data_IF_436959758771
#
_entry.id   IF_436959758771
#
_cell.length_a   1.000
_cell.length_b   1.000
_cell.length_c   1.000
_cell.angle_alpha   90.00
_cell.angle_beta   90.00
_cell.angle_gamma   90.00
#
_symmetry.space_group_name_H-M   'P 1'
#
loop_
_entity.id
_entity.type
_entity.pdbx_description
1 polymer ?
#
# COMPACT_ATOMS: atom_id res chain seq x y z
N UNK A 1 50.08 -17.12 64.52
CA UNK A 1 49.78 -17.36 63.62
C UNK A 1 48.28 -16.36 62.91
N UNK A 2 48.13 -15.18 62.34
CA UNK A 2 47.30 -15.06 61.59
C UNK A 2 45.71 -14.33 61.85
N UNK A 3 45.89 -13.21 61.93
CA UNK A 3 44.54 -11.80 62.04
C UNK A 3 44.34 -12.36 60.62
N UNK A 4 42.76 -12.88 60.50
CA UNK A 4 41.95 -12.25 59.61
C UNK A 4 40.53 -11.75 59.77
N UNK A 5 40.67 -10.75 59.72
CA UNK A 5 38.83 -9.67 59.80
C UNK A 5 37.63 -9.87 59.43
N UNK A 6 36.68 -10.58 60.20
CA UNK A 6 35.60 -10.62 59.05
C UNK A 6 34.46 -9.19 60.43
N UNK A 7 34.82 -8.18 59.39
CA UNK A 7 34.16 -6.86 59.66
C UNK A 7 32.87 -7.07 58.34
N UNK A 8 31.78 -7.70 59.14
CA UNK A 8 31.10 -7.87 58.28
C UNK A 8 30.60 -6.09 57.80
N UNK A 9 30.22 -5.64 56.94
CA UNK A 9 29.42 -4.08 56.40
C UNK A 9 28.46 -3.82 56.72
N UNK A 10 27.61 -3.89 58.14
CA UNK A 10 26.31 -3.60 58.97
C UNK A 10 26.12 -2.20 58.83
N UNK A 11 25.85 -2.16 57.26
CA UNK A 11 25.29 -1.21 56.51
C UNK A 11 23.93 0.08 57.67
N UNK A 12 24.08 0.63 58.27
CA UNK A 12 23.24 1.30 59.27
C UNK A 12 22.19 1.85 58.91
N UNK A 13 20.84 1.35 59.58
CA UNK A 13 19.76 1.81 59.40
C UNK A 13 19.24 2.70 58.98
N UNK A 14 20.10 3.96 59.20
CA UNK A 14 20.29 5.51 58.35
C UNK A 14 20.48 4.97 56.96
N UNK A 15 21.31 4.14 56.67
CA UNK A 15 21.66 4.27 55.25
C UNK A 15 20.72 3.55 54.12
N UNK A 16 20.17 2.90 55.02
CA UNK A 16 19.19 2.10 54.08
C UNK A 16 17.97 3.31 53.50
N UNK A 17 17.18 3.85 55.02
CA UNK A 17 16.37 4.46 54.98
C UNK A 17 16.70 6.18 53.85
N UNK A 18 17.91 6.24 53.97
CA UNK A 18 18.70 7.49 52.99
C UNK A 18 18.49 6.81 51.32
N UNK A 19 19.19 5.21 51.35
CA UNK A 19 18.80 4.64 49.95
C UNK A 19 17.44 4.45 49.60
N UNK A 20 16.56 4.20 50.59
CA UNK A 20 15.38 4.15 50.21
C UNK A 20 14.48 5.48 49.43
N UNK A 21 14.67 6.60 50.48
CA UNK A 21 14.33 8.08 50.20
C UNK A 21 14.87 8.25 48.56
N UNK A 22 16.55 8.25 48.54
CA UNK A 22 16.64 8.46 46.88
C UNK A 22 16.28 7.85 46.17
N UNK A 23 15.70 6.49 46.63
CA UNK A 23 14.82 5.49 45.01
C UNK A 23 13.73 6.05 44.34
N UNK A 24 13.12 6.28 45.97
CA UNK A 24 11.70 7.01 45.88
C UNK A 24 11.36 8.41 45.35
N UNK A 25 12.45 9.14 45.30
CA UNK A 25 12.60 10.76 44.73
C UNK A 25 13.21 10.43 42.97
N UNK A 26 13.99 9.20 43.25
CA UNK A 26 14.21 9.08 41.21
C UNK A 26 13.14 8.50 40.64
N UNK A 27 12.04 7.72 41.97
CA UNK A 27 11.25 7.30 41.10
C UNK A 27 9.97 8.19 40.50
N UNK A 28 9.43 9.44 41.81
CA UNK A 28 8.62 10.07 41.48
C UNK A 28 9.19 11.68 39.87
N UNK A 29 10.34 11.43 40.25
CA UNK A 29 11.09 11.76 39.23
C UNK A 29 10.76 11.20 37.63
N UNK A 30 10.78 10.19 37.58
CA UNK A 30 10.73 9.20 36.54
C UNK A 30 9.40 9.46 36.07
N UNK A 31 8.33 9.23 36.97
CA UNK A 31 7.21 9.77 36.76
C UNK A 31 6.71 10.61 36.33
N UNK A 32 7.26 11.70 36.52
CA UNK A 32 6.80 12.87 36.30
C UNK A 32 7.65 13.58 34.71
N UNK A 33 8.13 13.33 34.83
CA UNK A 33 9.23 13.36 33.44
C UNK A 33 8.40 12.11 32.53
N UNK A 34 7.78 11.06 32.58
CA UNK A 34 7.19 10.41 32.01
C UNK A 34 5.35 11.29 31.71
N UNK A 35 4.97 12.29 32.48
CA UNK A 35 4.01 12.61 32.44
C UNK A 35 4.11 13.85 31.42
N UNK A 36 4.94 14.37 31.92
CA UNK A 36 5.41 16.23 31.13
C UNK A 36 5.65 15.90 29.30
N UNK A 37 6.19 14.67 29.16
CA UNK A 37 6.32 14.01 27.74
C UNK A 37 5.22 13.72 27.14
N UNK A 38 4.15 13.01 28.22
CA UNK A 38 2.55 12.60 27.88
C UNK A 38 2.06 13.76 27.63
N UNK A 39 1.88 14.75 28.20
CA UNK A 39 0.85 15.79 28.06
C UNK A 39 1.56 17.07 27.16
N UNK A 40 2.80 17.07 26.65
CA UNK A 40 3.52 17.50 25.70
C UNK A 40 3.21 16.53 24.55
N UNK A 41 3.25 15.43 24.33
CA UNK A 41 2.40 14.71 22.83
C UNK A 41 1.23 15.04 22.93
N UNK A 42 0.53 15.00 23.99
CA UNK A 42 -1.37 15.27 24.02
C UNK A 42 -1.20 16.76 22.62
N UNK A 43 -0.53 17.14 23.40
CA UNK A 43 -0.70 18.62 23.39
C UNK A 43 0.03 19.09 21.71
N UNK A 44 0.76 18.60 21.42
CA UNK A 44 1.29 18.00 19.77
C UNK A 44 0.30 17.30 18.84
N UNK A 45 -0.19 16.44 19.35
CA UNK A 45 -1.54 15.98 18.60
C UNK A 45 -2.35 16.55 18.80
N UNK A 46 -3.27 17.38 19.03
CA UNK A 46 -4.21 18.47 19.22
C UNK A 46 -3.52 19.67 18.11
N UNK A 47 -2.47 19.75 18.03
CA UNK A 47 -1.91 20.74 17.26
C UNK A 47 -1.82 20.35 15.72
N UNK A 48 -1.38 18.85 15.58
CA UNK A 48 -1.44 18.46 14.32
C UNK A 48 -3.16 18.21 13.84
N UNK A 49 -3.75 17.60 14.93
CA UNK A 49 -5.03 17.40 14.21
C UNK A 49 -5.47 18.70 13.96
N UNK A 50 -5.78 20.29 14.65
CA UNK A 50 -6.09 21.38 14.24
C UNK A 50 -5.65 22.08 12.86
N UNK A 51 -4.40 21.37 12.86
CA UNK A 51 -4.12 21.65 11.30
C UNK A 51 -4.65 21.35 10.11
N UNK A 52 -4.68 19.87 10.32
CA UNK A 52 -5.62 19.30 9.21
C UNK A 52 -7.42 18.97 9.42
N UNK A 53 -7.94 19.71 10.25
CA UNK A 53 -9.10 19.51 10.75
C UNK A 53 -10.31 20.11 9.49
N UNK A 54 -9.78 20.81 8.85
CA UNK A 54 -10.58 21.97 7.58
C UNK A 54 -9.77 21.60 6.19
N UNK A 55 -8.77 20.82 6.16
CA UNK A 55 -8.54 19.87 5.10
C UNK A 55 -9.68 19.11 4.22
N UNK A 56 -9.99 19.16 3.08
CA UNK A 56 -11.01 18.79 2.24
C UNK A 56 -11.36 17.41 2.67
N UNK A 57 -9.83 16.56 2.63
CA UNK A 57 -10.13 14.68 2.45
C UNK A 57 -10.68 14.42 3.88
N UNK A 58 -9.73 15.03 4.81
CA UNK A 58 -10.08 14.67 6.08
C UNK A 58 -11.57 14.68 6.51
N UNK A 59 -12.51 15.93 5.70
CA UNK A 59 -13.52 16.32 6.12
C UNK A 59 -14.41 15.59 5.30
N UNK A 60 -14.16 15.03 3.87
CA UNK A 60 -15.24 14.17 2.84
C UNK A 60 -15.06 12.71 3.95
N UNK A 61 -14.01 12.27 4.20
CA UNK A 61 -14.07 11.15 4.81
C UNK A 61 -14.13 10.84 6.23
N UNK A 62 -14.18 11.88 7.42
CA UNK A 62 -14.19 11.70 8.45
C UNK A 62 -13.26 11.35 9.37
N UNK A 63 -12.12 11.60 8.84
CA UNK A 63 -10.60 10.94 9.35
C UNK A 63 -9.83 12.23 9.97
N UNK A 64 -8.67 12.19 11.05
CA UNK A 64 -7.84 13.35 11.58
C UNK A 64 -7.05 13.72 10.87
N UNK A 65 -6.31 12.61 9.86
CA UNK A 65 -4.82 12.99 8.95
C UNK A 65 -5.43 12.57 7.56
N UNK A 66 -4.78 13.59 6.34
CA UNK A 66 -4.82 13.05 5.01
C UNK A 66 -4.02 12.23 4.79
N UNK A 67 -4.08 10.97 5.61
CA UNK A 67 -3.19 9.99 5.16
C UNK A 67 -3.99 8.84 4.48
N UNK A 68 -4.06 8.09 3.53
CA UNK A 68 -4.80 6.53 2.92
C UNK A 68 -3.91 5.53 2.84
N UNK A 69 -3.91 4.26 3.69
CA UNK A 69 -3.12 3.14 3.32
C UNK A 69 -3.98 2.67 1.89
N UNK A 70 -2.65 2.53 0.76
CA UNK A 70 -3.15 1.64 -0.33
C UNK A 70 -3.56 0.60 0.11
N UNK A 71 -4.91 -0.03 -0.88
CA UNK A 71 -5.32 -1.56 -1.18
C UNK A 71 -4.05 -2.10 -1.95
N UNK A 72 -3.48 -2.86 -1.07
CA UNK A 72 -2.56 -4.03 -1.64
C UNK A 72 -2.54 -5.23 -2.34
N UNK A 73 -3.66 -5.43 -3.00
CA UNK A 73 -4.07 -6.72 -2.68
C UNK A 73 -2.93 -8.25 -4.02
N UNK A 74 -2.35 -8.89 -2.53
CA UNK A 74 -2.95 -9.90 -1.52
C UNK A 74 -2.47 -9.52 -0.11
N UNK A 75 -1.76 -8.30 -0.18
CA UNK A 75 -0.35 -7.98 0.97
C UNK A 75 -1.03 -6.92 2.10
N UNK A 76 -2.53 -7.02 1.68
CA UNK A 76 -3.08 -5.97 2.98
C UNK A 76 -4.02 -6.42 4.27
N UNK A 77 -3.56 -6.68 5.26
CA UNK A 77 -4.16 -7.28 6.37
C UNK A 77 -5.53 -6.36 6.94
N UNK A 78 -6.35 -7.10 7.73
CA UNK A 78 -7.40 -6.41 8.50
C UNK A 78 -6.70 -5.73 9.92
N UNK A 79 -5.73 -5.96 10.29
CA UNK A 79 -4.95 -5.73 11.13
C UNK A 79 -4.00 -4.25 10.91
N UNK A 80 -3.61 -4.36 9.74
CA UNK A 80 -2.89 -2.80 8.95
C UNK A 80 -4.02 -1.62 8.71
N UNK A 81 -5.10 -2.05 8.28
CA UNK A 81 -6.20 -1.50 7.76
C UNK A 81 -6.70 -0.96 9.37
N UNK A 82 -6.97 -1.24 10.12
CA UNK A 82 -7.29 -1.26 11.85
C UNK A 82 -6.11 -0.11 12.13
N UNK A 83 -4.96 -0.38 12.19
CA UNK A 83 -4.02 0.21 12.69
C UNK A 83 -3.95 1.68 12.01
N UNK A 84 -4.01 1.65 10.61
CA UNK A 84 -3.93 2.64 9.97
C UNK A 84 -4.93 3.60 10.46
N UNK A 85 -6.35 3.19 10.69
CA UNK A 85 -7.66 4.07 11.28
C UNK A 85 -7.73 4.12 12.54
N UNK A 86 -7.40 3.69 13.26
CA UNK A 86 -6.94 3.89 14.72
C UNK A 86 -5.91 5.22 14.80
N UNK A 87 -5.10 5.39 13.91
CA UNK A 87 -4.11 6.60 14.29
C UNK A 87 -4.31 7.96 13.46
N UNK A 88 -5.95 7.49 13.33
CA UNK A 88 -6.57 8.92 12.64
C UNK A 88 -6.41 8.99 10.85
N UNK A 89 -5.84 8.09 10.51
CA UNK A 89 -5.43 8.12 9.07
C UNK A 89 -6.57 7.46 8.13
N UNK A 90 -7.00 6.67 6.89
CA UNK A 90 -7.87 5.94 6.57
C UNK A 90 -7.07 4.88 6.29
N UNK A 91 -7.17 3.56 6.88
CA UNK A 91 -7.24 2.21 6.54
C UNK A 91 -7.97 1.66 4.99
N UNK A 92 -7.19 1.05 4.41
CA UNK A 92 -8.28 0.47 2.87
C UNK A 92 -8.18 -1.57 2.91
N UNK A 93 -9.21 -1.97 3.00
CA UNK A 93 -9.07 -3.06 2.44
C UNK A 93 -9.08 -3.56 0.91
N UNK A 94 -8.12 -4.61 0.87
CA UNK A 94 -7.95 -4.97 -0.91
C UNK A 94 -8.72 -5.82 -1.17
N UNK A 95 -10.26 -5.74 -1.67
CA UNK A 95 -11.11 -6.25 -1.84
C UNK A 95 -11.10 -7.16 -2.85
N UNK A 96 -9.98 -6.40 -4.17
CA UNK A 96 -10.22 -6.93 -5.11
C UNK A 96 -10.11 -8.67 -6.00
N UNK A 97 -9.31 -9.46 -4.92
CA UNK A 97 -9.48 -11.05 -5.63
C UNK A 97 -10.35 -11.62 -4.18
N UNK A 98 -10.81 -11.03 -3.22
CA UNK A 98 -11.82 -12.07 -1.90
C UNK A 98 -13.13 -11.95 -2.96
N UNK A 99 -13.87 -13.13 -3.19
CA UNK A 99 -15.64 -13.76 -3.02
C UNK A 99 -16.11 -13.18 -2.08
N UNK A 100 -16.89 -13.29 -2.15
CA UNK A 100 -18.22 -12.28 -1.42
C UNK A 100 -18.83 -12.40 -0.11
N UNK A 101 -18.04 -13.85 0.27
CA UNK A 101 -18.01 -13.99 1.67
C UNK A 101 -16.71 -13.97 2.62
N UNK A 102 -15.42 -14.14 1.43
CA UNK A 102 -14.02 -13.31 2.11
C UNK A 102 -14.51 -11.94 2.57
N UNK A 103 -14.61 -11.30 1.43
CA UNK A 103 -15.03 -9.95 1.30
C UNK A 103 -16.07 -9.48 2.60
N UNK A 104 -17.17 -10.31 2.94
CA UNK A 104 -17.59 -9.53 4.13
C UNK A 104 -17.08 -9.77 5.35
N UNK A 105 -16.56 -11.61 5.47
CA UNK A 105 -15.83 -11.92 6.85
C UNK A 105 -14.65 -10.88 6.72
N UNK A 106 -13.68 -10.36 6.21
CA UNK A 106 -12.76 -9.50 5.75
C UNK A 106 -13.33 -8.33 6.46
N UNK A 107 -14.37 -7.64 6.03
CA UNK A 107 -14.81 -6.36 6.63
C UNK A 107 -15.54 -6.59 8.02
N UNK A 108 -15.94 -7.55 8.08
CA UNK A 108 -16.51 -7.68 9.75
C UNK A 108 -15.22 -8.06 10.73
N UNK A 109 -13.87 -8.07 10.22
CA UNK A 109 -12.79 -8.73 11.13
C UNK A 109 -12.45 -7.31 11.23
N UNK A 110 -12.35 -6.04 9.94
CA UNK A 110 -11.73 -5.00 10.46
C UNK A 110 -12.65 -3.93 11.63
N UNK A 111 -13.94 -4.31 11.32
CA UNK A 111 -14.92 -3.71 12.15
C UNK A 111 -14.65 -4.18 13.73
N UNK A 112 -13.90 -5.50 13.84
CA UNK A 112 -13.77 -6.12 15.05
C UNK A 112 -12.82 -5.53 15.62
N UNK A 113 -11.61 -4.87 14.75
CA UNK A 113 -10.41 -3.86 15.31
C UNK A 113 -10.78 -2.37 15.53
N UNK A 114 -11.47 -1.90 15.08
CA UNK A 114 -11.17 -0.58 14.98
C UNK A 114 -13.29 -0.03 14.97
N UNK A 115 -13.40 0.90 15.86
CA UNK A 115 -14.61 1.91 15.41
C UNK A 115 -14.42 3.21 14.86
N UNK A 116 -13.07 3.06 13.95
CA UNK A 116 -13.03 4.19 13.11
C UNK A 116 -13.35 3.93 11.73
N UNK A 117 -13.49 4.99 10.48
CA UNK A 117 -14.03 4.41 9.31
C UNK A 117 -12.86 3.59 8.19
N UNK A 118 -13.03 3.21 7.28
CA UNK A 118 -12.36 2.42 7.08
C UNK A 118 -12.80 2.35 5.30
N UNK A 119 -11.96 1.80 3.94
CA UNK A 119 -12.39 1.82 2.93
C UNK A 119 -12.68 0.67 2.43
N UNK A 120 -13.33 0.35 0.98
CA UNK A 120 -12.69 -1.36 0.14
C UNK A 120 -12.10 -0.78 -1.09
N UNK A 121 -11.55 -1.68 -1.19
CA UNK A 121 -11.13 -1.20 -2.62
C UNK A 121 -11.51 -2.46 -3.44
N UNK A 122 -12.19 -2.49 -4.81
CA UNK A 122 -12.52 -3.01 -5.50
C UNK A 122 -11.87 -2.65 -7.51
N UNK A 123 -10.90 -3.66 -8.35
CA UNK A 123 -11.20 -3.75 -9.66
C UNK A 123 -12.47 -3.57 -10.39
N UNK A 124 -12.32 -3.04 -11.31
CA UNK A 124 -13.43 -3.11 -12.05
C UNK A 124 -13.33 -4.09 -13.18
N UNK A 125 -14.11 -5.24 -13.55
CA UNK A 125 -13.36 -5.91 -14.64
C UNK A 125 -13.00 -5.33 -16.19
N UNK A 126 -12.41 -5.21 -16.49
CA UNK A 126 -11.59 -5.30 -17.86
C UNK A 126 -12.00 -6.07 -19.04
N UNK A 127 -12.31 -5.69 -20.52
CA UNK A 127 -13.08 -7.29 -21.29
C UNK A 127 -12.56 -8.10 -21.38
N UNK A 128 -13.31 -8.92 -21.34
CA UNK A 128 -12.79 -10.72 -21.98
C UNK A 128 -11.78 -10.84 -23.10
N UNK A 129 -10.69 -11.58 -22.75
CA UNK A 129 -9.80 -11.51 -24.60
C UNK A 129 -10.06 -12.95 -25.27
N UNK A 130 -10.56 -13.07 -26.30
CA UNK A 130 -10.22 -14.70 -26.97
C UNK A 130 -8.35 -14.79 -26.51
N UNK A 131 -8.50 -16.29 -26.52
CA UNK A 131 -7.22 -16.94 -25.81
C UNK A 131 -6.94 -18.03 -26.96
N UNK A 132 -6.08 -17.85 -27.62
CA UNK A 132 -5.66 -19.45 -28.53
C UNK A 132 -4.57 -20.09 -27.73
N UNK A 133 -4.81 -21.51 -27.75
CA UNK A 133 -3.99 -22.41 -27.13
C UNK A 133 -2.89 -22.24 -27.42
N UNK A 134 -2.19 -21.86 -28.48
CA UNK A 134 -1.26 -21.66 -28.83
C UNK A 134 -0.39 -20.43 -27.78
N UNK A 135 -0.71 -20.08 -27.91
CA UNK A 135 -0.56 -18.83 -26.52
C UNK A 135 0.13 -19.49 -25.37
N UNK A 136 -1.03 -20.04 -24.66
CA UNK A 136 -0.66 -20.90 -23.42
C UNK A 136 0.53 -21.58 -23.70
N UNK A 137 0.67 -21.84 -24.39
CA UNK A 137 2.18 -23.10 -24.78
C UNK A 137 3.42 -22.59 -24.92
N UNK A 138 2.85 -20.85 -25.60
CA UNK A 138 4.01 -20.30 -26.01
C UNK A 138 4.59 -19.77 -24.56
N UNK A 139 4.12 -19.15 -23.74
CA UNK A 139 4.31 -18.77 -22.49
C UNK A 139 4.80 -19.82 -21.79
N UNK A 140 3.97 -20.96 -21.61
CA UNK A 140 4.95 -22.40 -20.98
C UNK A 140 6.31 -22.89 -21.49
N UNK A 141 6.70 -22.43 -22.92
CA UNK A 141 8.06 -22.47 -23.26
C UNK A 141 8.82 -21.63 -22.41
N UNK A 142 8.61 -20.82 -22.52
CA UNK A 142 9.54 -19.44 -22.03
C UNK A 142 9.46 -19.42 -20.57
N UNK A 143 8.64 -20.09 -19.92
CA UNK A 143 8.79 -19.76 -18.59
C UNK A 143 9.88 -21.07 -18.03
N UNK A 144 9.62 -22.25 -18.63
CA UNK A 144 11.11 -23.27 -18.87
C UNK A 144 12.00 -22.79 -18.73
N UNK A 145 12.40 -22.01 -20.33
CA UNK A 145 13.36 -21.59 -20.51
C UNK A 145 14.17 -21.07 -19.67
N UNK A 146 12.97 -19.76 -19.14
CA UNK A 146 13.44 -18.88 -17.58
C UNK A 146 14.45 -19.47 -16.56
N UNK A 147 13.18 -20.70 -16.16
CA UNK A 147 13.88 -21.32 -15.58
C UNK A 147 15.29 -22.25 -14.93
N UNK A 148 15.65 -22.50 -16.58
CA UNK A 148 17.10 -23.49 -16.99
C UNK A 148 17.93 -22.27 -16.80
N UNK A 149 18.04 -21.40 -17.97
CA UNK A 149 18.89 -19.93 -18.02
C UNK A 149 19.27 -19.82 -16.73
N UNK A 150 18.66 -19.36 -15.72
CA UNK A 150 18.51 -18.32 -14.80
C UNK A 150 18.47 -19.49 -13.19
N UNK A 151 18.45 -21.15 -13.74
CA UNK A 151 18.91 -22.19 -12.99
C UNK A 151 17.96 -21.90 -11.09
N UNK A 152 16.94 -21.64 -11.42
CA UNK A 152 16.01 -21.26 -10.17
C UNK A 152 16.27 -23.04 -9.63
N UNK A 153 16.56 -22.93 -8.21
CA UNK A 153 17.06 -24.16 -7.52
C UNK A 153 15.95 -24.69 -6.75
N UNK A 154 15.50 -26.05 -7.06
CA UNK A 154 15.02 -27.23 -6.38
C UNK A 154 13.38 -27.37 -7.18
N UNK A 155 12.95 -26.42 -8.20
CA UNK A 155 11.68 -26.13 -8.54
C UNK A 155 11.34 -27.49 -9.23
N UNK A 156 10.17 -27.56 -8.49
CA UNK A 156 9.48 -29.36 -8.46
C UNK A 156 8.01 -28.93 -9.06
N UNK A 157 7.66 -27.70 -9.52
CA UNK A 157 6.33 -27.75 -10.03
C UNK A 157 6.58 -27.98 -11.92
N UNK A 158 5.37 -28.76 -12.11
CA UNK A 158 5.15 -29.33 -13.54
C UNK A 158 4.50 -27.63 -14.41
N UNK A 159 5.14 -27.22 -14.90
CA UNK A 159 4.98 -26.33 -15.87
C UNK A 159 3.77 -26.59 -16.99
N UNK A 160 3.70 -27.66 -17.86
CA UNK A 160 2.57 -27.94 -18.61
C UNK A 160 1.29 -28.19 -17.77
N UNK A 161 0.94 -28.74 -16.77
CA UNK A 161 0.05 -29.21 -15.98
C UNK A 161 -0.69 -28.05 -14.99
N UNK A 162 -0.01 -27.04 -15.25
CA UNK A 162 -0.68 -26.18 -14.58
C UNK A 162 -2.18 -25.55 -15.69
N UNK A 163 -3.04 -25.44 -14.57
CA UNK A 163 -4.37 -25.37 -15.37
C UNK A 163 -4.80 -23.73 -15.82
N UNK A 164 -5.17 -23.92 -16.85
CA UNK A 164 -5.65 -22.38 -17.41
C UNK A 164 -7.20 -22.08 -17.72
N UNK A 165 -7.77 -21.07 -17.04
CA UNK A 165 -8.93 -21.32 -17.27
C UNK A 165 -9.55 -19.80 -17.35
N UNK A 166 -10.53 -19.23 -17.99
CA UNK A 166 -11.38 -18.15 -17.72
C UNK A 166 -12.16 -17.82 -16.50
N UNK A 167 -11.60 -16.95 -16.11
CA UNK A 167 -11.61 -16.39 -14.70
C UNK A 167 -13.27 -16.05 -14.53
N UNK A 168 -13.79 -16.10 -13.68
CA UNK A 168 -15.14 -15.68 -13.56
C UNK A 168 -15.38 -13.93 -12.69
N UNK A 169 -16.00 -13.46 -13.78
CA UNK A 169 -16.23 -11.77 -12.89
C UNK A 169 -16.91 -12.52 -11.55
N UNK A 170 -17.00 -11.06 -10.51
CA UNK A 170 -17.21 -11.19 -9.15
C UNK A 170 -17.52 -9.95 -8.61
N UNK A 171 -17.63 -8.78 -9.89
CA UNK A 171 -17.06 -8.02 -9.31
C UNK A 171 -18.88 -7.00 -8.86
N UNK A 172 -20.22 -8.02 -9.41
CA UNK A 172 -21.31 -7.61 -9.13
C UNK A 172 -21.92 -8.14 -7.49
N UNK A 173 -21.05 -9.39 -7.31
CA UNK A 173 -21.53 -9.99 -6.08
C UNK A 173 -20.44 -8.93 -4.77
N UNK A 174 -19.47 -8.50 -5.28
CA UNK A 174 -18.38 -7.95 -4.38
C UNK A 174 -19.40 -6.47 -3.85
N UNK A 175 -20.09 -6.14 -5.27
CA UNK A 175 -20.60 -4.77 -4.82
C UNK A 175 -22.16 -5.15 -4.06
N UNK A 176 -22.90 -5.97 -4.13
CA UNK A 176 -23.88 -6.14 -3.43
C UNK A 176 -23.30 -6.30 -1.64
N UNK A 177 -22.13 -6.96 -1.43
CA UNK A 177 -21.51 -7.09 -0.05
C UNK A 177 -21.19 -5.41 0.40
N UNK A 178 -20.89 -4.73 -0.59
CA UNK A 178 -20.05 -3.39 0.22
C UNK A 178 -21.18 -2.44 0.03
N UNK A 179 -22.55 -2.54 -0.99
CA UNK A 179 -23.86 -1.84 -0.64
C UNK A 179 -24.39 -2.07 0.69
N UNK A 180 -24.55 -3.85 0.90
CA UNK A 180 -25.18 -4.33 2.36
C UNK A 180 -24.54 -4.18 3.84
N UNK A 181 -23.35 -4.42 3.61
CA UNK A 181 -22.37 -3.83 4.70
C UNK A 181 -22.47 -2.53 4.80
N UNK A 182 -22.60 -1.71 4.34
CA UNK A 182 -22.59 -0.02 4.11
C UNK A 182 -21.01 0.42 4.64
N UNK A 183 -20.05 0.10 3.77
CA UNK A 183 -18.87 0.59 4.47
C UNK A 183 -19.04 2.22 3.97
N UNK A 184 -17.85 2.81 4.53
CA UNK A 184 -17.59 4.24 4.37
C UNK A 184 -17.51 4.61 3.13
N UNK A 185 -16.17 3.98 2.64
CA UNK A 185 -15.83 4.22 1.37
C UNK A 185 -15.56 3.34 0.20
N UNK A 186 -16.13 3.31 -0.71
CA UNK A 186 -15.81 2.27 -2.04
C UNK A 186 -14.84 3.13 -2.97
N UNK A 187 -13.71 2.75 -3.08
CA UNK A 187 -12.34 3.35 -3.83
C UNK A 187 -12.46 1.53 -4.73
N UNK A 188 -11.65 2.49 -6.10
CA UNK A 188 -12.19 1.55 -7.07
C UNK A 188 -10.94 1.91 -8.12
N UNK A 189 -10.45 0.90 -8.95
CA UNK A 189 -9.70 0.94 -9.75
C UNK A 189 -9.95 -0.31 -11.22
N UNK A 190 -8.94 0.88 -12.26
CA UNK A 190 -9.45 0.22 -13.78
C UNK A 190 -10.37 0.40 -14.30
N UNK A 191 -11.13 1.47 -13.83
CA UNK A 191 -12.78 1.74 -14.38
C UNK A 191 -13.35 2.81 -13.62
N UNK A 192 -14.55 2.94 -14.48
CA UNK A 192 -16.02 3.29 -13.44
C UNK A 192 -16.95 2.94 -13.32
N UNK A 193 -17.83 3.18 -11.92
CA UNK A 193 -19.08 2.63 -11.52
C UNK A 193 -19.80 2.83 -12.50
N UNK A 194 -21.14 2.04 -12.48
CA UNK A 194 -22.26 2.48 -13.67
C UNK A 194 -23.07 3.23 -12.48
N UNK A 195 -24.29 4.09 -13.18
CA UNK A 195 -24.71 4.66 -12.88
C UNK A 195 -25.78 4.34 -11.43
N UNK A 196 -26.21 3.42 -11.98
CA UNK A 196 -26.88 2.58 -10.67
C UNK A 196 -26.21 2.63 -9.46
N UNK A 197 -25.04 1.96 -9.83
CA UNK A 197 -24.02 1.60 -8.94
C UNK A 197 -23.54 2.81 -7.56
N UNK A 198 -23.18 4.00 -8.55
CA UNK A 198 -23.04 5.76 -8.25
C UNK A 198 -24.39 5.97 -7.24
N UNK A 199 -25.46 5.69 -7.63
CA UNK A 199 -26.55 6.35 -7.37
C UNK A 199 -27.00 5.45 -6.23
N UNK A 200 -26.54 4.29 -5.80
CA UNK A 200 -27.12 3.79 -4.66
C UNK A 200 -25.72 3.70 -3.24
N UNK A 201 -24.47 3.48 -4.00
CA UNK A 201 -23.64 4.53 -2.87
C UNK A 201 -24.22 6.05 -2.62
N UNK A 202 -24.27 6.91 -3.24
CA UNK A 202 -25.14 7.86 -3.23
C UNK A 202 -26.07 8.33 -1.79
N UNK A 203 -27.24 6.81 -1.76
CA UNK A 203 -28.08 7.16 -1.11
C UNK A 203 -27.64 6.36 0.44
N UNK A 204 -26.81 5.69 0.25
CA UNK A 204 -25.83 4.82 1.22
C UNK A 204 -25.16 6.01 2.41
N UNK A 205 -25.09 7.01 1.60
CA UNK A 205 -24.31 7.87 1.91
C UNK A 205 -22.55 7.61 1.69
N UNK A 206 -21.85 6.08 0.79
CA UNK A 206 -21.10 5.70 0.69
C UNK A 206 -19.62 6.71 -0.39
N UNK A 207 -18.91 7.09 0.72
CA UNK A 207 -17.86 8.01 -0.42
C UNK A 207 -17.32 7.18 -1.55
N UNK A 208 -17.27 7.93 -2.97
CA UNK A 208 -16.51 7.48 -4.06
C UNK A 208 -15.03 7.50 -4.56
N UNK A 209 -14.06 6.99 -4.44
CA UNK A 209 -12.99 7.34 -4.83
C UNK A 209 -12.36 6.46 -5.79
N UNK A 210 -12.75 7.13 -6.99
CA UNK A 210 -11.62 6.45 -8.58
C UNK A 210 -10.44 6.67 -8.57
N UNK A 211 -9.61 5.73 -9.25
CA UNK A 211 -7.88 5.89 -9.16
C UNK A 211 -7.67 6.08 -10.69
N UNK A 212 -7.45 7.43 -11.38
CA UNK A 212 -6.72 8.08 -12.36
C UNK A 212 -5.18 8.12 -12.83
N UNK A 213 -4.69 7.63 -13.59
CA UNK A 213 -3.32 7.76 -14.07
C UNK A 213 -2.87 9.14 -14.96
N UNK A 214 -4.12 9.53 -15.47
CA UNK A 214 -4.28 10.86 -16.49
C UNK A 214 -5.01 11.74 -16.28
N UNK A 215 -4.84 13.59 -16.70
CA UNK A 215 -5.79 14.55 -15.83
C UNK A 215 -6.93 13.83 -16.55
N UNK A 216 -7.29 13.12 -18.26
CA UNK A 216 -8.23 12.77 -18.94
C UNK A 216 -9.13 11.90 -18.18
N UNK A 217 -8.59 10.96 -17.40
CA UNK A 217 -9.42 9.53 -16.84
C UNK A 217 -9.72 11.01 -14.87
N UNK A 218 -9.17 11.49 -14.68
CA UNK A 218 -9.28 12.34 -13.53
C UNK A 218 -10.75 12.98 -13.72
N UNK A 219 -10.61 13.97 -14.51
CA UNK A 219 -11.87 14.95 -15.08
C UNK A 219 -12.69 14.02 -15.25
N UNK A 220 -12.96 12.67 -16.00
CA UNK A 220 -13.62 11.89 -16.47
C UNK A 220 -14.43 11.52 -14.85
N UNK A 221 -13.48 10.69 -14.44
CA UNK A 221 -14.06 10.23 -13.39
C UNK A 221 -15.29 11.42 -11.44
N UNK A 222 -14.73 12.44 -11.99
CA UNK A 222 -15.05 13.91 -11.35
C UNK A 222 -16.36 14.06 -11.78
N UNK A 223 -16.60 13.77 -13.42
CA UNK A 223 -17.67 14.50 -13.91
C UNK A 223 -18.94 12.95 -13.64
N UNK A 224 -18.68 12.05 -13.73
CA UNK A 224 -19.15 10.46 -13.40
C UNK A 224 -19.66 10.59 -11.92
N UNK A 225 -19.19 11.54 -10.70
CA UNK A 225 -19.91 11.61 -9.92
C UNK A 225 -19.24 11.11 -8.42
N UNK A 226 -17.50 10.60 -9.06
CA UNK A 226 -16.92 10.21 -7.75
C UNK A 226 -16.84 11.51 -6.79
N UNK A 227 -16.27 10.96 -5.05
CA UNK A 227 -16.32 12.23 -4.28
C UNK A 227 -14.93 13.04 -4.30
N UNK A 228 -13.50 12.24 -4.50
CA UNK A 228 -12.58 12.32 -4.86
C UNK A 228 -11.91 11.13 -5.69
N UNK A 229 -10.63 12.00 -6.22
CA UNK A 229 -9.64 11.41 -7.30
C UNK A 229 -8.39 10.78 -6.64
N UNK A 230 -7.92 9.34 -6.30
CA UNK A 230 -6.77 8.83 -6.62
C UNK A 230 -6.09 9.43 -7.72
N UNK A 231 -5.19 10.01 -7.70
CA UNK A 231 -4.19 10.40 -9.04
C UNK A 231 -2.75 9.40 -8.51
N UNK A 232 -2.84 8.44 -9.69
CA UNK A 232 -1.95 7.92 -9.26
C UNK A 232 -0.61 7.76 -10.04
N UNK A 233 0.43 8.19 -10.08
CA UNK A 233 1.90 9.02 -10.65
C UNK A 233 2.42 7.71 -10.78
N UNK A 234 3.43 7.44 -12.10
CA UNK A 234 3.90 6.37 -12.58
C UNK A 234 5.23 6.04 -11.75
N UNK A 235 5.21 6.25 -10.41
CA UNK A 235 6.37 6.00 -9.08
C UNK A 235 5.64 5.42 -8.43
N UNK A 236 4.31 4.90 -8.20
CA UNK A 236 3.38 3.59 -7.81
C UNK A 236 3.74 2.49 -7.87
N UNK A 237 3.83 1.59 -7.22
CA UNK A 237 3.78 0.23 -6.80
C UNK A 237 2.64 -0.44 -7.50
N UNK A 238 2.47 -1.80 -7.88
CA UNK A 238 1.44 -2.46 -7.93
C UNK A 238 0.96 -2.01 -9.58
N UNK A 239 -0.10 -2.43 -10.09
CA UNK A 239 -0.98 -2.36 -11.55
C UNK A 239 -1.10 -0.64 -11.24
N UNK A 240 -1.02 -0.67 -12.86
CA UNK A 240 -1.22 1.41 -12.90
C UNK A 240 -2.79 1.02 -13.32
N UNK A 241 -3.66 1.94 -12.46
CA UNK A 241 -4.81 2.40 -12.62
C UNK A 241 -5.37 2.63 -13.75
N UNK A 242 -4.86 2.47 -15.16
CA UNK A 242 -5.43 3.61 -16.51
C UNK A 242 -6.48 2.69 -17.13
N UNK A 243 -7.62 3.15 -17.58
CA UNK A 243 -8.39 2.46 -17.99
C UNK A 243 -9.71 3.61 -18.94
N UNK A 244 -9.05 4.69 -19.54
CA UNK A 244 -9.76 4.91 -20.46
C UNK A 244 -9.25 4.52 -21.87
N UNK A 245 -8.58 3.98 -21.99
CA UNK A 245 -7.69 3.19 -23.27
C UNK A 245 -7.61 1.99 -22.82
N UNK A 246 -7.84 0.82 -24.00
CA UNK A 246 -7.55 -0.12 -23.77
C UNK A 246 -6.57 -0.94 -24.61
N UNK A 247 -5.32 -0.05 -24.97
CA UNK A 247 -4.36 -0.08 -25.72
C UNK A 247 -3.28 0.04 -24.76
N UNK A 248 -2.79 -1.61 -24.50
CA UNK A 248 -1.80 -1.41 -23.25
C UNK A 248 -0.44 -0.92 -23.21
N UNK A 249 0.14 -1.35 -24.59
CA UNK A 249 1.56 -0.15 -25.02
C UNK A 249 1.72 1.11 -24.27
N UNK A 250 -0.04 1.84 -24.68
CA UNK A 250 0.05 3.38 -24.27
C UNK A 250 -0.26 3.26 -22.76
N UNK A 251 -0.44 2.50 -22.32
CA UNK A 251 -0.73 2.45 -21.03
C UNK A 251 0.92 1.95 -20.19
N UNK A 252 1.75 1.17 -20.83
CA UNK A 252 2.98 1.07 -20.06
C UNK A 252 3.95 1.96 -20.64
N UNK A 253 3.71 2.91 -21.28
CA UNK A 253 4.54 4.00 -22.17
C UNK A 253 3.96 5.13 -21.43
N UNK A 254 2.58 5.30 -20.99
CA UNK A 254 2.11 6.48 -20.23
C UNK A 254 2.89 6.92 -19.01
N UNK A 255 3.92 7.44 -18.76
CA UNK A 255 5.03 7.27 -17.52
C UNK A 255 4.88 8.34 -17.01
N UNK A 256 3.61 9.13 -16.76
CA UNK A 256 3.09 10.66 -16.21
C UNK A 256 3.75 10.53 -14.74
N UNK A 257 4.70 11.31 -14.58
CA UNK A 257 4.75 11.29 -12.77
C UNK A 257 3.69 12.21 -12.13
N UNK A 258 3.79 11.57 -10.78
CA UNK A 258 2.98 12.33 -10.16
C UNK A 258 3.08 13.89 -9.74
N UNK A 259 4.00 14.36 -9.73
CA UNK A 259 4.18 15.88 -9.88
C UNK A 259 3.44 16.58 -10.82
N UNK A 260 3.36 16.09 -12.45
CA UNK A 260 3.34 16.62 -13.48
C UNK A 260 1.79 15.94 -13.63
N UNK A 261 1.07 14.80 -13.21
CA UNK A 261 0.02 14.74 -13.11
C UNK A 261 -1.10 15.61 -12.16
N UNK A 262 -0.68 15.52 -10.96
CA UNK A 262 -0.78 16.94 -9.91
C UNK A 262 -1.04 18.08 -10.51
N UNK A 263 -0.13 18.82 -11.11
CA UNK A 263 0.17 20.12 -11.98
C UNK A 263 -0.81 20.12 -13.29
N UNK A 264 -0.85 18.86 -14.08
CA UNK A 264 -2.29 19.11 -14.79
C UNK A 264 -3.46 19.20 -14.38
N UNK A 265 -3.58 18.02 -13.60
CA UNK A 265 -5.18 18.14 -13.06
C UNK A 265 -5.92 19.30 -12.19
N UNK A 266 -4.78 19.57 -11.77
CA UNK A 266 -5.08 21.05 -10.68
C UNK A 266 -5.50 22.41 -11.57
N UNK A 267 -5.16 22.06 -13.36
CA UNK A 267 -5.58 23.20 -14.31
C UNK A 267 -7.17 23.12 -15.06
N UNK A 268 -7.94 21.92 -14.56
CA UNK A 268 -9.24 21.56 -14.98
C UNK A 268 -10.33 20.99 -13.69
N UNK A 269 -9.16 20.64 -12.19
CA UNK A 269 -10.14 20.48 -11.11
C UNK A 269 -9.75 21.49 -10.42
N UNK A 270 -10.23 22.10 -9.67
CA UNK A 270 -9.96 23.16 -8.53
C UNK A 270 -9.87 22.61 -7.55
N UNK A 271 -8.41 22.87 -7.39
CA UNK A 271 -8.08 21.99 -5.66
C UNK A 271 -8.56 22.39 -4.48
N UNK A 272 -9.07 23.83 -4.33
CA UNK A 272 -9.52 24.01 -3.08
C UNK A 272 -11.17 23.71 -2.99
N UNK A 273 -11.64 23.20 -3.91
CA UNK A 273 -13.57 23.03 -3.37
C UNK A 273 -13.48 21.13 -4.05
N UNK A 274 -12.52 20.85 -4.56
CA UNK A 274 -12.75 19.17 -5.20
C UNK A 274 -11.02 18.59 -4.59
N UNK A 275 -11.91 17.63 -4.19
CA UNK A 275 -10.28 16.33 -3.14
C UNK A 275 -9.64 15.53 -3.95
N UNK A 276 -8.47 15.83 -4.39
CA UNK A 276 -7.38 15.39 -5.12
C UNK A 276 -6.21 13.99 -4.24
N UNK A 277 -6.22 12.98 -4.17
CA UNK A 277 -5.38 12.10 -3.68
C UNK A 277 -4.26 11.94 -4.31
N UNK A 278 -2.88 12.00 -3.65
CA UNK A 278 -1.73 11.78 -4.50
C UNK A 278 -1.19 10.71 -4.19
N UNK A 279 -0.96 9.57 -5.12
CA UNK A 279 -0.31 8.55 -4.96
C UNK A 279 0.89 7.94 -5.66
N UNK A 280 1.86 7.54 -5.12
CA UNK A 280 3.03 6.91 -5.58
C UNK A 280 4.42 7.35 -5.44
N UNK A 281 5.49 7.41 -4.88
CA UNK A 281 6.87 7.76 -4.71
C UNK A 281 6.62 8.44 -3.35
N UNK A 282 5.63 8.22 -2.35
CA UNK A 282 5.87 8.72 -1.11
C UNK A 282 5.51 8.15 0.00
N UNK A 283 6.57 8.45 0.76
CA UNK A 283 7.16 7.27 1.78
C UNK A 283 7.11 7.92 3.01
N UNK A 284 7.02 9.30 3.56
CA UNK A 284 7.01 10.06 4.63
C UNK A 284 6.39 11.54 4.75
N UNK A 285 6.70 12.82 5.74
CA UNK A 285 6.13 13.47 5.63
C UNK A 285 6.69 14.60 4.75
N UNK A 286 7.77 14.27 4.39
CA UNK A 286 8.50 15.66 3.37
C UNK A 286 7.48 15.14 1.81
N UNK A 287 7.07 14.19 1.55
CA UNK A 287 6.26 13.71 0.37
C UNK A 287 4.64 13.73 0.73
N UNK A 288 4.36 13.79 1.96
CA UNK A 288 3.02 14.19 2.36
C UNK A 288 3.10 15.89 2.33
N UNK A 289 3.77 16.35 2.85
CA UNK A 289 4.16 17.95 2.47
C UNK A 289 3.96 18.41 1.10
N UNK A 290 4.85 17.52 0.48
CA UNK A 290 4.82 18.14 -1.26
C UNK A 290 3.64 17.81 -1.76
N UNK A 291 3.20 16.82 -1.75
CA UNK A 291 1.66 16.52 -1.86
C UNK A 291 0.48 17.71 -1.76
N UNK A 292 0.51 17.98 -1.00
CA UNK A 292 -0.22 19.24 -0.20
C UNK A 292 -0.11 20.43 -0.96
N UNK A 293 0.85 20.94 -0.89
CA UNK A 293 1.60 21.90 -1.74
C UNK A 293 1.19 22.15 -3.13
N UNK A 294 1.22 20.77 -3.59
CA UNK A 294 1.03 20.70 -5.21
C UNK A 294 -0.58 20.65 -5.35
N UNK A 295 -1.13 20.94 -4.57
CA UNK A 295 -2.80 20.62 -4.97
C UNK A 295 -3.30 19.63 -4.18
N UNK A 296 -2.89 18.44 -3.42
CA UNK A 296 -3.85 17.27 -2.73
C UNK A 296 -4.35 17.93 -1.88
N UNK A 297 -5.04 16.93 -1.44
CA UNK A 297 -6.03 17.23 -0.38
C UNK A 297 -4.98 16.19 0.90
N UNK A 298 -4.76 14.99 0.28
CA UNK A 298 -3.92 13.70 1.03
C UNK A 298 -3.29 13.02 0.38
N UNK A 299 -2.61 12.31 0.64
CA UNK A 299 -2.17 11.14 0.09
C UNK A 299 -2.22 9.53 0.52
N UNK A 300 -2.19 8.74 -0.54
CA UNK A 300 -2.31 7.21 -0.20
C UNK A 300 -1.01 6.41 -0.61
N UNK A 301 -0.56 5.96 0.26
CA UNK A 301 0.75 5.37 0.64
C UNK A 301 0.68 3.71 0.26
N UNK A 302 1.25 3.08 -0.06
CA UNK A 302 1.25 1.47 -0.42
C UNK A 302 2.55 0.87 0.23
N UNK A 303 3.58 1.29 -0.57
CA UNK A 303 4.88 0.43 -0.42
C UNK A 303 6.01 0.73 0.68
N UNK A 304 5.34 1.98 1.62
CA UNK A 304 5.92 2.20 2.92
C UNK A 304 5.27 1.15 4.52
N UNK A 305 3.89 0.79 3.64
CA UNK A 305 3.50 -0.16 4.58
C UNK A 305 3.42 -1.54 4.55
N UNK A 306 4.49 -1.53 3.33
CA UNK A 306 4.92 -3.45 3.40
C UNK A 306 5.67 -3.64 4.24
N UNK A 307 6.64 -3.12 5.02
CA UNK A 307 7.16 -3.45 5.74
C UNK A 307 7.15 -3.45 7.15
N UNK A 308 5.76 -2.89 7.51
CA UNK A 308 5.03 -2.93 8.94
C UNK A 308 4.90 -3.86 9.71
N UNK A 309 4.65 -4.24 11.19
CA UNK A 309 4.71 -5.10 11.73
C UNK A 309 3.22 -5.69 11.75
N UNK A 310 2.33 -4.94 11.15
CA UNK A 310 0.85 -5.33 10.50
C UNK A 310 0.47 -6.18 9.57
N UNK A 311 1.77 -6.28 8.30
CA UNK A 311 2.03 -6.36 6.58
C UNK A 311 3.01 -7.75 7.33
N UNK A 312 3.28 -8.44 8.40
CA UNK A 312 4.21 -9.18 8.13
C UNK A 312 3.89 -10.92 7.83
N UNK A 313 2.80 -11.21 7.90
CA UNK A 313 1.78 -12.18 7.45
C UNK A 313 1.71 -12.69 6.01
N UNK A 314 1.62 -11.33 5.78
CA UNK A 314 1.22 -11.68 4.01
C UNK A 314 2.49 -11.21 3.09
N UNK A 315 3.86 -10.34 3.60
CA UNK A 315 4.69 -9.85 2.90
C UNK A 315 5.81 -10.89 2.66
N UNK A 316 5.96 -11.89 1.88
CA UNK A 316 7.33 -12.90 2.09
C UNK A 316 8.67 -12.24 2.41
N UNK A 317 8.99 -12.89 3.18
CA UNK A 317 10.50 -12.93 4.37
C UNK A 317 11.46 -11.87 3.16
N UNK A 318 11.90 -12.38 1.91
CA UNK A 318 12.89 -12.36 0.84
C UNK A 318 12.23 -10.68 0.62
N UNK A 319 11.17 -10.48 0.13
CA UNK A 319 10.73 -9.17 -0.18
C UNK A 319 10.82 -8.25 0.99
N UNK A 320 10.54 -8.21 2.60
CA UNK A 320 10.36 -7.58 3.53
C UNK A 320 12.14 -7.16 3.26
N UNK A 321 12.65 -8.20 3.33
CA UNK A 321 14.58 -8.55 3.49
C UNK A 321 14.75 -6.65 2.51
N UNK A 322 14.43 -7.16 1.16
CA UNK A 322 14.97 -7.06 0.10
C UNK A 322 14.46 -5.17 0.03
N UNK A 323 13.12 -4.98 0.73
CA UNK A 323 13.33 -3.46 1.42
C UNK A 323 13.65 -2.79 1.97
N UNK A 324 13.84 -3.50 3.07
CA UNK A 324 14.57 -2.92 4.48
C UNK A 324 16.40 -2.15 4.37
N UNK A 325 16.94 -3.73 3.43
CA UNK A 325 18.64 -3.23 2.97
C UNK A 325 18.14 -2.25 1.92
N UNK A 326 17.71 -2.10 1.44
CA UNK A 326 18.00 -1.36 -0.01
C UNK A 326 18.71 0.28 0.18
N UNK A 327 18.35 0.58 1.09
CA UNK A 327 19.18 1.85 1.99
C UNK A 327 20.55 1.51 2.68
N UNK A 328 21.23 0.44 2.73
CA UNK A 328 22.16 -0.02 3.30
C UNK A 328 23.21 -0.04 2.30
N UNK A 329 23.31 -0.37 1.35
CA UNK A 329 24.06 -0.48 -0.06
C UNK A 329 23.86 0.06 -1.67
N UNK A 330 24.09 1.07 -1.90
CA UNK A 330 23.52 1.21 -3.40
C UNK A 330 23.85 0.29 -4.21
N UNK A 331 24.18 -0.69 -4.08
CA UNK A 331 24.33 -2.14 -5.08
C UNK A 331 22.99 -3.05 -4.67
N UNK A 332 22.41 -2.92 -3.58
CA UNK A 332 21.00 -3.77 -3.20
C UNK A 332 20.15 -2.96 -3.84
N UNK A 333 20.18 -1.64 -4.32
CA UNK A 333 18.90 -0.80 -4.80
C UNK A 333 18.64 -1.26 -6.27
N UNK A 334 17.70 -2.13 -6.56
CA UNK A 334 17.63 -2.23 -8.14
C UNK A 334 16.62 -1.63 -8.54
N UNK A 335 16.53 -1.21 -9.62
CA UNK A 335 15.27 -0.44 -10.16
C UNK A 335 14.20 -1.06 -9.75
N UNK A 336 13.28 -0.21 -10.07
CA UNK A 336 12.43 -0.91 -10.65
C UNK A 336 11.77 -0.54 -12.21
N UNK A 337 10.99 -1.58 -12.78
CA UNK A 337 10.36 -1.39 -13.81
C UNK A 337 8.64 -1.45 -13.62
N UNK A 338 7.84 -0.91 -14.88
CA UNK A 338 6.85 -1.83 -15.64
C UNK A 338 6.97 -2.56 -15.91
N UNK A 339 6.00 -3.59 -16.05
CA UNK A 339 6.02 -5.07 -16.82
C UNK A 339 4.59 -5.78 -16.50
N UNK A 340 4.58 -6.36 -17.51
CA UNK A 340 3.20 -7.41 -17.78
C UNK A 340 3.59 -8.35 -17.05
N UNK A 341 5.12 -8.94 -17.34
CA UNK A 341 5.23 -10.65 -17.32
C UNK A 341 4.67 -11.22 -15.79
N UNK A 342 4.28 -10.55 -14.79
CA UNK A 342 3.71 -11.53 -13.83
C UNK A 342 1.77 -11.83 -14.10
N UNK A 343 1.29 -10.62 -14.66
CA UNK A 343 -0.05 -10.62 -14.74
C UNK A 343 -0.88 -10.18 -16.08
N UNK A 344 0.29 -9.65 -17.18
CA UNK A 344 -0.64 -9.75 -18.49
C UNK A 344 -1.27 -7.82 -18.34
N UNK A 345 -1.16 -7.28 -17.05
CA UNK A 345 -1.54 -5.87 -16.97
C UNK A 345 -0.50 -4.89 -16.59
N UNK A 346 -0.41 -4.29 -16.89
CA UNK A 346 1.16 -3.56 -16.41
C UNK A 346 1.02 -3.08 -15.08
N UNK A 347 1.84 -3.64 -14.39
CA UNK A 347 2.28 -3.50 -12.91
C UNK A 347 3.46 -2.72 -12.46
N UNK A 348 4.24 -2.19 -11.50
CA UNK A 348 5.49 -1.88 -11.13
C UNK A 348 5.93 -2.31 -10.00
N UNK A 349 7.13 -3.17 -9.98
CA UNK A 349 7.61 -4.00 -9.35
C UNK A 349 9.27 -3.51 -9.41
N UNK A 350 10.08 -4.52 -7.93
CA UNK A 350 11.26 -4.44 -8.32
C UNK A 350 11.56 -5.30 -9.52
N UNK A 351 12.98 -4.85 -10.46
CA UNK A 351 13.34 -5.73 -11.50
C UNK A 351 14.18 -7.24 -10.87
N UNK A 352 13.38 -8.37 -12.05
CA UNK A 352 14.11 -9.95 -11.81
C UNK A 352 14.38 -10.56 -12.82
N UNK A 353 14.84 -11.88 -12.73
CA UNK A 353 14.63 -12.76 -13.49
C UNK A 353 13.63 -12.65 -14.70
N UNK A 354 12.34 -12.55 -14.17
CA UNK A 354 10.78 -12.72 -14.60
C UNK A 354 10.65 -11.64 -15.47
N UNK A 355 11.22 -10.46 -15.03
CA UNK A 355 10.55 -8.93 -15.86
C UNK A 355 11.64 -8.96 -17.24
N UNK A 356 12.81 -9.23 -16.90
CA UNK A 356 14.18 -9.47 -17.57
C UNK A 356 13.73 -10.15 -18.93
N UNK A 357 13.08 -11.26 -18.61
CA UNK A 357 12.95 -12.56 -19.41
C UNK A 357 11.58 -11.99 -20.50
N UNK A 358 10.52 -11.41 -19.98
CA UNK A 358 8.92 -11.10 -20.58
C UNK A 358 9.19 -9.38 -20.68
N UNK A 359 10.22 -8.88 -21.08
CA UNK A 359 10.49 -7.54 -21.65
C UNK A 359 10.13 -7.44 -23.05
N UNK A 360 8.81 -6.42 -23.43
CA UNK A 360 8.57 -6.14 -24.91
C UNK A 360 9.83 -5.87 -25.75
N UNK A 361 10.16 -4.73 -25.12
CA UNK A 361 11.69 -4.63 -25.96
C UNK A 361 12.56 -5.12 -26.72
N UNK A 362 13.16 -6.72 -26.36
CA UNK A 362 13.90 -7.38 -25.91
C UNK A 362 13.53 -8.24 -27.61
N UNK A 363 12.32 -8.67 -27.48
CA UNK A 363 11.88 -9.43 -28.53
C UNK A 363 10.25 -9.57 -29.05
N UNK A 364 9.60 -9.05 -30.59
CA UNK A 364 8.26 -8.80 -30.46
C UNK A 364 7.39 -10.15 -30.44
N UNK A 365 8.12 -11.45 -30.98
CA UNK A 365 7.69 -12.69 -30.67
C UNK A 365 7.33 -13.64 -29.45
N UNK A 366 7.70 -12.99 -28.00
CA UNK A 366 7.42 -12.83 -27.02
C UNK A 366 5.92 -12.69 -26.71
N UNK A 367 4.63 -13.71 -26.32
CA UNK A 367 3.61 -13.54 -26.49
C UNK A 367 3.36 -13.39 -24.81
N UNK A 368 3.02 -12.60 -24.44
CA UNK A 368 2.18 -11.98 -23.34
C UNK A 368 0.59 -12.31 -22.97
N UNK A 369 0.19 -13.41 -22.08
CA UNK A 369 -1.04 -13.49 -22.13
C UNK A 369 -1.88 -12.64 -21.09
N UNK A 370 -3.63 -12.00 -21.58
CA UNK A 370 -4.03 -11.03 -20.96
C UNK A 370 -4.11 -11.21 -19.25
N UNK A 371 -4.63 -10.38 -18.58
CA UNK A 371 -4.78 -9.89 -17.31
C UNK A 371 -5.20 -10.93 -17.01
N UNK A 372 -5.45 -11.41 -15.35
CA UNK A 372 -5.57 -12.74 -14.95
C UNK A 372 -5.05 -13.98 -15.69
N UNK A 373 -5.06 -14.06 -16.69
CA UNK A 373 -4.27 -15.62 -17.37
C UNK A 373 -2.99 -16.04 -17.28
N UNK A 374 -2.18 -14.38 -17.57
CA UNK A 374 -0.49 -14.48 -17.05
C UNK A 374 -0.36 -14.72 -15.59
N UNK A 375 -1.35 -14.68 -14.87
CA UNK A 375 -0.96 -15.23 -13.62
C UNK A 375 -0.92 -16.27 -13.00
N UNK A 376 -2.11 -16.84 -13.50
CA UNK A 376 -2.68 -18.40 -13.72
C UNK A 376 -0.92 -19.30 -13.94
N UNK A 377 -0.23 -19.10 -15.06
CA UNK A 377 0.71 -19.94 -15.46
C UNK A 377 2.26 -18.82 -14.39
N UNK A 378 2.14 -18.26 -13.92
CA UNK A 378 3.50 -17.22 -13.45
C UNK A 378 3.29 -17.15 -11.89
N UNK A 379 2.14 -17.31 -11.21
CA UNK A 379 2.01 -16.99 -9.62
C UNK A 379 2.54 -18.69 -9.30
N UNK A 380 2.39 -19.48 -9.38
CA UNK A 380 2.47 -21.01 -8.75
C UNK A 380 4.22 -20.35 -8.80
N UNK A 381 4.44 -20.42 -9.82
CA UNK A 381 6.49 -19.94 -9.75
C UNK A 381 6.72 -19.12 -9.17
N UNK A 382 6.28 -17.98 -8.73
CA UNK A 382 6.44 -16.74 -7.93
C UNK A 382 6.31 -17.13 -6.26
N UNK A 383 5.19 -18.23 -6.17
CA UNK A 383 4.30 -18.94 -4.81
C UNK A 383 6.04 -19.71 -4.16
N UNK A 384 6.52 -20.82 -5.05
CA UNK A 384 7.70 -21.77 -4.85
C UNK A 384 8.67 -20.78 -4.55
N UNK A 385 9.12 -19.42 -5.60
CA UNK A 385 10.30 -18.73 -5.40
C UNK A 385 10.40 -17.82 -4.01
N UNK A 386 9.36 -17.62 -3.34
CA UNK A 386 8.88 -16.76 -2.46
C UNK A 386 9.33 -17.86 -1.11
N UNK A 387 8.51 -19.33 -0.91
CA UNK A 387 8.82 -19.96 0.00
C UNK A 387 10.04 -20.51 0.06
N UNK A 388 10.65 -20.46 -0.77
CA UNK A 388 12.22 -21.07 -1.66
C UNK A 388 13.19 -19.77 -1.06
N UNK A 389 12.91 -18.07 -1.11
CA UNK A 389 13.84 -17.13 -0.71
C UNK A 389 15.09 -16.39 -2.21
N UNK A 390 14.00 -16.97 -3.16
CA UNK A 390 14.51 -17.08 -4.59
C UNK A 390 13.94 -15.76 -5.41
N UNK A 391 14.62 -14.77 -4.99
CA UNK A 391 14.10 -13.27 -5.13
C UNK A 391 13.69 -12.92 -6.69
N UNK A 392 14.74 -13.37 -7.46
CA UNK A 392 15.00 -13.20 -8.83
C UNK A 392 13.58 -14.19 -9.81
N UNK A 393 12.54 -14.73 -8.82
CA UNK A 393 11.69 -15.56 -9.28
C UNK A 393 10.45 -14.92 -8.80
N UNK A 394 10.71 -13.97 -8.09
CA UNK A 394 9.39 -13.44 -7.26
C UNK A 394 8.53 -12.43 -7.30
N UNK A 395 6.91 -12.12 -7.55
CA UNK A 395 6.48 -10.81 -7.67
C UNK A 395 6.33 -9.90 -6.54
N UNK A 396 7.74 -9.05 -7.15
CA UNK A 396 8.31 -7.80 -6.06
C UNK A 396 7.57 -6.48 -6.09
N UNK A 397 5.98 -6.65 -5.75
CA UNK A 397 5.68 -5.10 -5.58
C UNK A 397 6.13 -4.10 -4.86
N UNK A 398 6.71 -3.04 -5.57
CA UNK A 398 7.04 -1.72 -5.12
C UNK A 398 6.74 -0.37 -5.71
N UNK A 399 6.81 0.56 -5.27
CA UNK A 399 7.09 1.76 -6.14
C UNK A 399 8.83 2.48 -6.41
N UNK A 400 8.77 3.55 -6.90
CA UNK A 400 10.22 3.71 -6.91
C UNK A 400 10.95 4.03 -5.87
N UNK A 401 10.46 4.68 -4.89
CA UNK A 401 10.70 5.04 -3.64
C UNK A 401 11.05 4.39 -2.54
N UNK A 402 11.09 3.01 -2.61
CA UNK A 402 10.72 1.98 -1.84
C UNK A 402 12.30 1.29 -0.66
N UNK A 403 13.58 2.04 -1.26
CA UNK A 403 14.35 2.23 -0.39
C UNK A 403 14.15 3.08 1.22
N UNK A 404 12.75 3.80 0.91
CA UNK A 404 12.64 4.29 2.70
C UNK A 404 11.89 3.70 3.07
N UNK A 405 11.69 2.18 3.15
CA UNK A 405 11.21 1.49 3.69
C UNK A 405 11.62 0.90 5.05
N UNK A 406 11.30 0.65 6.27
CA UNK A 406 11.45 0.61 7.28
C UNK A 406 10.58 -0.05 8.31
N UNK A 407 10.95 -0.90 9.71
CA UNK A 407 10.37 -1.66 9.72
C UNK A 407 9.58 -1.24 11.49
N UNK A 408 8.46 -0.67 11.40
CA UNK A 408 8.02 0.00 12.44
C UNK A 408 6.10 -0.62 11.90
N UNK A 409 5.53 -0.53 13.48
CA UNK A 409 3.90 -0.16 13.15
C UNK A 409 3.42 1.09 11.96
N UNK A 410 2.29 0.58 11.73
CA UNK A 410 1.01 1.24 10.98
C UNK A 410 0.71 2.42 11.89
N UNK A 411 0.92 2.18 12.91
CA UNK A 411 0.52 3.83 13.62
C UNK A 411 2.12 4.54 13.86
N UNK A 412 2.95 3.90 14.46
CA UNK A 412 4.13 5.14 13.88
C UNK A 412 4.19 5.34 12.71
N UNK A 413 3.99 4.78 11.52
CA UNK A 413 4.21 5.26 9.91
C UNK A 413 3.37 6.68 9.97
N UNK A 414 2.14 6.24 10.48
CA UNK A 414 1.01 7.43 10.35
C UNK A 414 1.62 8.90 10.88
N UNK A 415 1.99 8.48 12.63
CA UNK A 415 2.27 9.26 13.32
C UNK A 415 3.78 10.19 12.98
N UNK A 416 4.38 9.84 12.41
CA UNK A 416 5.76 10.03 12.03
C UNK A 416 5.66 11.03 10.47
N UNK A 417 4.74 10.07 9.69
CA UNK A 417 4.85 11.18 8.46
C UNK A 417 3.63 12.21 8.50
N UNK A 418 2.84 12.29 9.80
CA UNK A 418 2.37 13.89 10.04
C UNK A 418 3.17 14.93 10.72
N UNK A 419 4.08 14.18 12.10
CA UNK A 419 4.83 14.83 12.69
C UNK A 419 5.69 15.45 11.41
N UNK A 420 6.25 14.94 10.91
CA UNK A 420 7.25 15.18 10.01
C UNK A 420 6.58 16.56 8.73
N UNK A 421 5.22 16.40 8.42
CA UNK A 421 4.71 17.25 7.31
C UNK A 421 4.47 18.02 7.84
N UNK A 422 3.58 18.40 9.43
CA UNK A 422 3.44 19.46 9.89
C UNK A 422 4.54 20.28 10.41
N UNK A 423 6.09 19.94 10.75
CA UNK A 423 6.73 20.41 10.96
C UNK A 423 7.26 21.44 9.56
N UNK A 424 7.26 20.63 8.38
CA UNK A 424 7.19 20.84 7.03
C UNK A 424 6.76 22.34 6.85
N UNK A 425 5.04 21.87 6.57
CA UNK A 425 4.31 23.09 6.57
C UNK A 425 4.15 24.61 7.04
N UNK A 426 4.30 24.33 8.35
CA UNK A 426 4.49 24.86 9.42
C UNK A 426 5.55 25.89 9.63
N UNK A 427 6.64 25.53 8.85
CA UNK A 427 8.19 26.27 8.94
C UNK A 427 9.04 26.06 10.03
N UNK A 428 8.48 24.92 10.81
CA UNK A 428 9.61 24.77 12.16
C UNK A 428 10.59 24.23 11.45
#
# INVERSE_FOLDING_TARGET
MGRKNATGNKTSTVDRYRQELGRQEKKVTAEHRREIKRLKSEQETVSYWKMFSKNLITRLLNIEYPLIQAPMSPLTTPELVASVSNAGGMGTIAGARMRSEELKDEIRHVRSLTNKLFGVNLFIPSIQYDILPHEIDSVRKELKKLIVDKRLKNFSIDIDSIPVKLTKDIFSEQIEIVLNEKVSVLSFTFGCLSDDIINKCKQLGIKLIGTATTTKEAVFLKHRGCDAICLQGSEAGGHRGSFLTNDIETIEQSTIGLQSLLSQTTQFIDPTVYPLIAAGGIMDGIGLANAIRSGASGVQMGTRFLTCEESIKLVPEAHRKLLLEAKNDINNLRPTVLTRAYTGKPARGIQTAITDHFRASGNKEKVLLPWQIQSQLVLPLCKFAAETKQIDFMQLWAGQNYARCENQSATAIVNQTIEQACKILTGN
#
